data_IF_945752847217
#
_entry.id   IF_945752847217
#
_cell.length_a   1.000
_cell.length_b   1.000
_cell.length_c   1.000
_cell.angle_alpha   90.00
_cell.angle_beta   90.00
_cell.angle_gamma   90.00
#
_symmetry.space_group_name_H-M   'P 1'
#
loop_
_entity.id
_entity.type
_entity.pdbx_description
1 polymer ?
#
# COMPACT_ATOMS: atom_id res chain seq x y z
N UNK A 1 10.79 3.34 -6.34
CA UNK A 1 11.09 4.35 -5.53
C UNK A 1 10.00 4.04 -4.25
N UNK A 2 9.85 3.36 -3.08
CA UNK A 2 8.96 3.66 -1.69
C UNK A 2 9.74 4.38 -0.15
N UNK A 3 8.46 4.22 0.17
CA UNK A 3 9.06 5.32 1.24
C UNK A 3 7.75 4.51 2.24
N UNK A 4 8.15 3.78 3.77
CA UNK A 4 7.63 3.59 4.73
C UNK A 4 7.73 4.46 5.36
N UNK A 5 6.71 4.25 6.47
CA UNK A 5 6.19 5.48 7.68
C UNK A 5 7.28 5.33 8.97
N UNK A 6 7.28 3.94 9.83
CA UNK A 6 7.56 3.65 10.59
C UNK A 6 8.27 1.94 10.05
N UNK A 7 9.40 1.48 11.04
CA UNK A 7 10.01 0.42 10.78
C UNK A 7 10.11 0.45 12.23
N UNK A 8 10.27 -0.60 12.25
CA UNK A 8 10.49 -1.16 14.46
C UNK A 8 11.19 -2.57 13.91
N UNK A 9 11.88 -2.78 15.01
CA UNK A 9 13.04 -3.99 14.95
C UNK A 9 11.91 -5.10 15.88
N UNK A 10 12.17 -5.83 16.26
CA UNK A 10 11.37 -7.26 16.72
C UNK A 10 12.51 -8.26 17.77
N UNK A 11 12.51 -8.75 18.68
CA UNK A 11 13.43 -8.89 19.51
C UNK A 11 14.25 -10.09 19.26
N UNK A 12 13.47 -10.71 17.70
CA UNK A 12 14.59 -11.84 17.16
C UNK A 12 15.45 -11.22 15.99
N UNK A 13 15.40 -9.96 15.86
CA UNK A 13 16.26 -9.15 14.86
C UNK A 13 15.08 -9.09 13.30
N UNK A 14 13.71 -9.82 13.25
CA UNK A 14 13.36 -9.60 12.45
C UNK A 14 12.76 -8.09 12.60
N UNK A 15 11.61 -7.50 10.92
CA UNK A 15 11.68 -6.21 11.29
C UNK A 15 9.99 -6.04 10.74
N UNK A 16 9.21 -5.06 11.83
CA UNK A 16 7.67 -4.81 11.75
C UNK A 16 7.59 -3.35 11.05
N UNK A 17 7.40 -3.96 9.34
CA UNK A 17 6.70 -2.57 8.81
C UNK A 17 5.19 -1.73 9.26
N UNK A 18 5.39 -0.60 9.92
CA UNK A 18 3.39 0.30 9.76
C UNK A 18 3.28 0.73 8.91
N UNK A 19 2.59 1.47 8.35
CA UNK A 19 2.06 2.29 7.26
C UNK A 19 1.16 3.35 8.08
N UNK A 20 1.18 4.66 8.20
CA UNK A 20 0.34 5.54 8.90
C UNK A 20 -0.96 6.01 7.90
N UNK A 21 -2.13 5.39 8.58
CA UNK A 21 -3.40 6.26 7.82
C UNK A 21 -4.46 7.01 8.09
N UNK A 22 -4.60 8.15 8.08
CA UNK A 22 -5.84 9.04 8.04
C UNK A 22 -6.96 8.73 7.29
N UNK A 23 -8.00 8.12 8.08
CA UNK A 23 -9.32 7.75 7.52
C UNK A 23 -10.42 8.22 8.61
N UNK A 24 -11.52 8.68 7.59
CA UNK A 24 -12.88 9.32 8.31
C UNK A 24 -14.04 8.16 8.64
N UNK A 25 -13.35 6.94 8.22
CA UNK A 25 -14.50 5.93 7.80
C UNK A 25 -13.88 4.45 8.70
N UNK A 26 -14.47 3.34 9.33
CA UNK A 26 -14.04 2.12 10.18
C UNK A 26 -13.43 1.34 8.91
N UNK A 27 -13.77 1.20 7.79
CA UNK A 27 -13.64 0.38 6.97
C UNK A 27 -12.20 -0.17 6.74
N UNK A 28 -12.63 -1.79 6.71
CA UNK A 28 -11.52 -2.50 6.86
C UNK A 28 -10.51 -1.91 5.78
N UNK A 29 -9.26 -1.12 5.63
CA UNK A 29 -8.40 -1.11 4.37
C UNK A 29 -7.13 -1.94 4.22
N UNK A 30 -7.27 -2.90 4.98
CA UNK A 30 -5.96 -3.79 5.41
C UNK A 30 -5.58 -4.69 3.76
N UNK A 31 -6.64 -4.95 3.17
CA UNK A 31 -6.83 -6.07 1.96
C UNK A 31 -6.21 -4.75 0.86
N UNK A 32 -7.00 -3.53 0.76
CA UNK A 32 -6.44 -2.41 -0.23
C UNK A 32 -5.04 -2.10 0.30
N UNK A 33 -4.01 -1.94 1.36
CA UNK A 33 -2.95 -1.71 1.20
C UNK A 33 -1.78 -2.76 1.65
N UNK A 34 -2.12 -4.39 1.59
CA UNK A 34 -1.88 -5.56 2.11
C UNK A 34 -0.51 -5.06 0.79
N UNK A 35 -0.82 -4.68 -0.95
CA UNK A 35 0.01 -5.18 -1.85
C UNK A 35 0.97 -3.43 -1.69
N UNK A 36 1.03 -2.66 -1.18
CA UNK A 36 1.76 -1.30 -1.29
C UNK A 36 2.80 -2.23 0.17
N UNK A 37 2.23 -2.80 1.41
CA UNK A 37 3.14 -3.47 2.42
C UNK A 37 4.02 -4.59 2.19
N UNK A 38 3.64 -5.51 1.24
CA UNK A 38 4.33 -6.13 0.93
C UNK A 38 5.43 -6.05 0.10
N UNK A 39 4.97 -5.12 -1.19
CA UNK A 39 6.25 -3.92 -2.08
C UNK A 39 7.32 -3.14 -1.05
N UNK A 40 6.72 -3.08 -0.09
CA UNK A 40 7.97 -2.68 0.98
C UNK A 40 8.44 -3.89 1.70
N UNK A 41 7.77 -4.92 2.18
CA UNK A 41 8.89 -5.99 2.69
C UNK A 41 9.58 -6.58 1.83
N UNK A 42 9.12 -6.71 0.40
CA UNK A 42 10.36 -7.57 -0.52
C UNK A 42 11.14 -6.88 -0.55
N UNK A 43 11.37 -5.09 -0.74
CA UNK A 43 11.92 -4.47 -1.34
C UNK A 43 13.24 -4.66 0.30
N UNK A 44 12.98 -4.64 1.12
CA UNK A 44 13.79 -5.38 2.33
C UNK A 44 14.36 -6.51 2.31
N UNK A 45 13.13 -7.49 1.96
CA UNK A 45 13.99 -8.49 2.03
C UNK A 45 15.21 -8.54 0.88
N UNK A 46 15.13 -8.01 -0.18
CA UNK A 46 15.51 -7.91 -1.64
C UNK A 46 16.46 -6.76 -1.85
N UNK A 47 17.35 -6.79 -1.38
CA UNK A 47 17.68 -4.86 -1.47
C UNK A 47 18.61 -4.93 -2.53
N UNK A 48 18.71 -4.09 -3.32
CA UNK A 48 20.12 -3.98 -4.58
C UNK A 48 21.46 -3.93 -3.94
N UNK A 49 21.22 -3.42 -3.12
CA UNK A 49 22.97 -3.81 -2.24
C UNK A 49 22.58 -3.77 -0.60
N UNK A 50 23.64 -4.92 -0.18
CA UNK A 50 23.87 -4.93 1.13
C UNK A 50 22.91 -6.20 1.41
N UNK A 51 22.28 -6.31 2.46
CA UNK A 51 22.05 -7.98 3.08
C UNK A 51 20.39 -7.55 3.67
N UNK A 52 19.53 -8.76 2.81
CA UNK A 52 18.36 -8.44 2.92
C UNK A 52 17.99 -8.96 4.08
N UNK A 53 17.16 -7.59 4.88
CA UNK A 53 16.09 -8.51 6.32
C UNK A 53 14.98 -8.85 6.44
N UNK A 54 14.96 -9.96 7.00
CA UNK A 54 13.42 -10.44 7.22
C UNK A 54 12.45 -9.69 8.14
N UNK A 55 11.49 -9.58 7.13
CA UNK A 55 10.11 -8.81 7.45
C UNK A 55 8.86 -9.70 8.27
N UNK A 56 8.65 -9.66 9.34
CA UNK A 56 8.04 -10.73 10.14
C UNK A 56 6.60 -10.49 10.10
N UNK A 57 6.14 -9.01 10.01
CA UNK A 57 4.96 -8.84 10.62
C UNK A 57 4.73 -7.21 9.53
N UNK A 58 3.95 -6.92 9.25
CA UNK A 58 2.97 -5.68 8.71
C UNK A 58 2.21 -5.18 9.56
N UNK A 59 1.31 -3.96 9.14
CA UNK A 59 0.29 -2.95 9.50
C UNK A 59 -0.22 -1.27 9.29
N UNK A 60 -1.33 -1.59 9.68
CA UNK A 60 -1.39 -0.31 9.08
C UNK A 60 -2.11 0.37 10.90
N UNK A 61 -1.53 1.83 11.14
CA UNK A 61 -1.83 2.51 11.93
C UNK A 61 -2.90 3.80 11.34
N UNK A 62 -4.61 3.23 11.80
CA UNK A 62 -5.38 4.11 11.27
C UNK A 62 -5.33 5.17 12.26
N UNK A 63 -5.60 6.40 12.22
CA UNK A 63 -6.23 7.47 12.87
C UNK A 63 -7.54 8.54 12.67
N UNK A 64 -8.40 8.00 13.21
CA UNK A 64 -9.47 8.42 12.60
C UNK A 64 -10.41 9.67 13.95
N UNK A 65 -10.01 10.95 12.89
CA UNK A 65 -10.54 12.41 13.58
C UNK A 65 -12.08 12.27 13.66
N UNK A 66 -12.48 11.97 15.09
CA UNK A 66 -13.74 11.45 15.68
C UNK A 66 -14.64 12.80 15.61
N UNK A 67 -14.78 14.08 16.50
CA UNK A 67 -15.20 15.21 16.44
C UNK A 67 -14.42 16.61 17.21
N UNK A 68 -14.39 17.90 16.92
CA UNK A 68 -13.88 18.62 16.89
C UNK A 68 -14.39 19.19 18.53
N UNK A 69 -13.76 19.98 18.96
CA UNK A 69 -12.75 20.53 20.51
C UNK A 69 -12.70 21.82 20.56
N UNK A 70 -13.37 22.45 21.75
CA UNK A 70 -12.46 24.20 21.59
C UNK A 70 -11.32 24.33 21.18
N UNK A 71 -10.32 23.20 21.92
CA UNK A 71 -9.11 23.20 22.05
C UNK A 71 -8.70 22.20 20.95
N UNK A 72 -9.25 21.88 20.30
CA UNK A 72 -8.55 20.39 19.10
C UNK A 72 -9.64 20.18 18.68
N UNK A 73 -9.32 18.61 18.71
CA UNK A 73 -9.72 17.46 17.80
C UNK A 73 -9.85 16.10 18.61
N UNK A 74 -10.84 15.32 19.02
CA UNK A 74 -10.25 13.92 19.07
C UNK A 74 -9.68 12.78 18.08
N UNK A 75 -8.77 12.00 18.38
CA UNK A 75 -8.84 11.14 17.08
C UNK A 75 -9.10 9.97 18.24
N UNK A 76 -9.56 8.96 17.54
CA UNK A 76 -9.07 6.88 17.55
C UNK A 76 -8.50 6.73 16.72
N UNK A 77 -7.88 6.12 17.29
CA UNK A 77 -6.37 5.39 16.59
C UNK A 77 -6.57 3.37 16.90
N UNK A 78 -6.26 3.26 16.11
CA UNK A 78 -6.48 1.60 15.57
C UNK A 78 -5.27 1.03 14.83
N UNK A 79 -5.01 0.12 15.53
CA UNK A 79 -3.61 -1.10 14.66
C UNK A 79 -4.47 -1.71 13.89
N UNK A 80 -4.51 -2.09 12.53
CA UNK A 80 -4.91 -2.93 11.79
C UNK A 80 -3.74 -4.08 11.30
N UNK A 81 -3.69 -5.29 11.91
CA UNK A 81 -2.83 -6.13 10.96
C UNK A 81 -2.98 -7.07 9.67
N UNK A 82 -1.72 -6.15 9.09
CA UNK A 82 -1.94 -6.92 7.71
C UNK A 82 -1.24 -8.12 7.22
N UNK A 83 -1.63 -9.47 7.34
CA UNK A 83 -1.03 -10.80 7.06
C UNK A 83 -0.31 -10.88 5.30
N UNK A 84 1.26 -11.60 5.93
CA UNK A 84 2.03 -11.39 4.44
C UNK A 84 1.30 -12.31 3.92
N UNK A 85 1.38 -12.04 2.48
CA UNK A 85 0.65 -12.61 1.53
C UNK A 85 2.22 -12.81 -0.11
N UNK A 86 2.93 -13.17 0.39
CA UNK A 86 3.85 -12.99 -0.88
C UNK A 86 3.27 -13.73 -2.31
N UNK A 87 2.71 -15.00 -2.15
CA UNK A 87 2.31 -16.16 -2.87
C UNK A 87 1.49 -14.76 -4.48
N UNK A 88 0.61 -14.39 -3.54
CA UNK A 88 -0.29 -13.48 -4.38
C UNK A 88 -0.06 -12.33 -4.74
N UNK A 89 1.14 -11.40 -3.87
CA UNK A 89 1.90 -10.54 -4.36
C UNK A 89 3.07 -10.61 -5.51
N UNK A 90 3.54 -11.65 -5.59
CA UNK A 90 4.10 -12.44 -6.86
C UNK A 90 3.40 -12.18 -8.32
N UNK A 91 2.03 -12.91 -7.48
CA UNK A 91 1.26 -12.95 -8.95
C UNK A 91 0.43 -11.38 -9.48
N UNK A 92 0.15 -10.86 -8.80
CA UNK A 92 0.58 -9.55 -8.83
C UNK A 92 1.29 -8.51 -9.98
N UNK A 93 2.83 -8.60 -9.45
CA UNK A 93 3.54 -8.23 -9.74
C UNK A 93 3.97 -9.39 -11.60
N UNK A 94 3.87 -10.00 -11.46
CA UNK A 94 3.42 -11.20 -12.79
C UNK A 94 2.75 -10.41 -13.82
N UNK A 95 1.70 -10.30 -13.42
CA UNK A 95 0.54 -9.87 -14.23
C UNK A 95 0.76 -8.14 -14.43
N UNK A 96 1.41 -7.25 -14.06
CA UNK A 96 1.67 -6.03 -14.30
C UNK A 96 2.32 -6.04 -15.07
N UNK A 97 3.84 -6.95 -14.67
CA UNK A 97 4.87 -6.48 -16.26
C UNK A 97 4.21 -7.56 -17.46
N UNK A 98 3.61 -8.37 -17.53
CA UNK A 98 2.74 -8.90 -18.65
C UNK A 98 1.98 -7.99 -19.13
N UNK A 99 1.21 -7.14 -18.45
CA UNK A 99 0.36 -6.30 -18.77
C UNK A 99 0.85 -4.72 -19.25
N UNK A 100 2.64 -5.01 -18.71
CA UNK A 100 3.45 -3.36 -18.88
C UNK A 100 4.25 -3.83 -20.67
N UNK A 101 4.21 -5.37 -21.13
CA UNK A 101 5.18 -5.98 -21.80
C UNK A 101 4.10 -5.91 -22.93
N UNK A 102 2.79 -6.26 -23.20
CA UNK A 102 1.48 -6.39 -23.82
C UNK A 102 1.11 -5.19 -24.50
N UNK A 103 0.11 -5.78 -25.20
CA UNK A 103 -1.05 -4.63 -26.14
C UNK A 103 -1.20 -3.74 -24.90
N UNK A 104 -1.57 -2.33 -25.18
CA UNK A 104 -2.00 -1.40 -24.60
C UNK A 104 -3.50 -1.98 -24.10
N UNK A 105 -3.63 -2.18 -23.29
CA UNK A 105 -5.51 -2.77 -22.62
C UNK A 105 -6.15 -1.83 -22.79
N UNK A 106 -7.52 -2.34 -23.10
CA UNK A 106 -8.60 -1.36 -23.66
C UNK A 106 -8.92 -0.29 -22.85
N UNK A 107 -9.49 1.01 -23.17
CA UNK A 107 -10.57 1.49 -22.19
C UNK A 107 -11.16 1.18 -21.20
N UNK A 108 -11.11 1.67 -19.64
CA UNK A 108 -12.25 1.04 -18.77
C UNK A 108 -13.45 1.49 -19.24
N UNK A 109 -14.78 1.24 -19.16
CA UNK A 109 -16.08 1.56 -19.83
C UNK A 109 -15.71 3.14 -18.92
N UNK A 110 -15.80 3.27 -17.75
CA UNK A 110 -15.77 4.39 -17.22
C UNK A 110 -14.66 5.15 -16.55
N UNK A 111 -13.26 5.23 -17.50
CA UNK A 111 -12.20 5.80 -17.52
C UNK A 111 -12.61 7.39 -17.79
N UNK A 112 -12.23 8.23 -16.47
CA UNK A 112 -12.42 9.78 -16.94
C UNK A 112 -11.13 10.30 -18.56
N UNK A 113 -9.81 9.89 -17.72
CA UNK A 113 -8.73 10.06 -18.40
C UNK A 113 -8.73 9.39 -20.05
N UNK A 114 -9.42 8.24 -20.41
CA UNK A 114 -9.29 7.90 -21.52
C UNK A 114 -10.24 8.72 -22.45
N UNK A 115 -11.63 9.06 -21.57
CA UNK A 115 -12.51 9.40 -22.19
C UNK A 115 -12.07 10.99 -22.40
N UNK A 116 -11.07 11.53 -21.90
CA UNK A 116 -10.50 13.08 -22.45
C UNK A 116 -9.46 12.52 -23.64
N UNK A 117 -8.77 12.13 -23.36
CA UNK A 117 -7.78 11.42 -24.28
C UNK A 117 -8.32 11.32 -25.73
N UNK A 118 -9.94 10.87 -25.85
CA UNK A 118 -10.33 10.22 -26.84
C UNK A 118 -10.89 11.81 -27.34
N UNK A 119 -11.18 12.41 -26.27
CA UNK A 119 -12.08 13.18 -27.16
C UNK A 119 -10.84 15.09 -27.30
N UNK A 120 -10.19 14.50 -27.20
CA UNK A 120 -8.45 15.73 -27.50
C UNK A 120 -7.85 15.17 -28.87
N UNK A 121 -7.72 14.06 -28.87
CA UNK A 121 -7.22 13.17 -30.41
C UNK A 121 -8.64 13.74 -31.54
N UNK A 122 -9.44 13.97 -31.32
CA UNK A 122 -10.80 14.59 -32.01
C UNK A 122 -10.63 15.76 -33.14
N UNK A 123 -9.80 16.62 -32.20
CA UNK A 123 -9.75 18.22 -32.30
C UNK A 123 -8.53 18.42 -33.32
#
# INVERSE_FOLDING_TARGET
YGKYDLLGENSDGSLAIIDCKVSDSDRDSAAHYAPQLEAYAFSLENPAVGTGQRVDSMGLLVWNPDHAEADGFKIKQKYVPVPRDTVRFNALVEDLITMLEGDLPASGVDCQTCKFLEARNKL
#
